data_IF_363259802870
#
_entry.id   IF_363259802870
#
_cell.length_a   1.000
_cell.length_b   1.000
_cell.length_c   1.000
_cell.angle_alpha   90.00
_cell.angle_beta   90.00
_cell.angle_gamma   90.00
#
_symmetry.space_group_name_H-M   'P 1'
#
loop_
_entity.id
_entity.type
_entity.pdbx_description
1 polymer ?
#
# COMPACT_ATOMS: atom_id res chain seq x y z
N UNK A 1 -1.25 -25.52 -22.59
CA UNK A 1 -1.56 -25.84 -21.46
C UNK A 1 -0.29 -26.24 -20.57
N UNK A 2 0.78 -26.63 -20.98
CA UNK A 2 2.52 -26.58 -20.37
C UNK A 2 2.64 -25.03 -20.29
N UNK A 3 2.88 -24.47 -21.18
CA UNK A 3 2.54 -22.54 -21.02
C UNK A 3 2.15 -21.76 -19.87
N UNK A 4 1.07 -21.97 -19.72
CA UNK A 4 -0.06 -21.34 -18.87
C UNK A 4 0.50 -21.94 -17.26
N UNK A 5 0.37 -23.06 -17.44
CA UNK A 5 1.50 -23.59 -15.89
C UNK A 5 2.56 -22.89 -15.17
N UNK A 6 3.71 -22.51 -16.09
CA UNK A 6 4.98 -22.04 -16.23
C UNK A 6 4.64 -20.70 -15.65
N UNK A 7 3.54 -20.15 -16.57
CA UNK A 7 3.16 -18.39 -15.99
C UNK A 7 2.66 -18.09 -14.21
N UNK A 8 1.79 -19.12 -14.42
CA UNK A 8 1.20 -19.43 -13.13
C UNK A 8 2.23 -19.23 -11.47
N UNK A 9 3.46 -20.36 -12.09
CA UNK A 9 3.94 -20.44 -10.99
C UNK A 9 4.99 -19.17 -11.04
N UNK A 10 5.12 -18.45 -12.26
CA UNK A 10 5.99 -17.51 -12.23
C UNK A 10 5.36 -16.06 -11.35
N UNK A 11 4.38 -16.07 -11.06
CA UNK A 11 3.40 -14.98 -10.40
C UNK A 11 3.13 -15.23 -9.11
N UNK A 12 3.08 -16.51 -8.90
CA UNK A 12 3.16 -16.66 -7.28
C UNK A 12 4.76 -16.66 -6.98
N UNK A 13 5.64 -16.73 -7.53
CA UNK A 13 7.34 -16.37 -7.05
C UNK A 13 6.72 -14.87 -7.28
N UNK A 14 6.52 -14.37 -8.08
CA UNK A 14 6.47 -12.93 -7.84
C UNK A 14 5.66 -12.10 -6.45
N UNK A 15 4.69 -12.90 -6.37
CA UNK A 15 3.75 -12.56 -5.56
C UNK A 15 4.38 -12.79 -3.75
N UNK A 16 5.06 -13.61 -3.94
CA UNK A 16 5.92 -13.74 -2.65
C UNK A 16 6.96 -13.06 -2.49
N UNK A 17 7.43 -12.34 -3.11
CA UNK A 17 8.56 -11.80 -3.57
C UNK A 17 8.18 -10.56 -2.83
N UNK A 18 7.23 -10.37 -3.70
CA UNK A 18 6.11 -9.09 -3.40
C UNK A 18 5.87 -8.28 -1.93
N UNK A 19 5.22 -10.14 -1.60
CA UNK A 19 4.86 -10.11 -0.15
C UNK A 19 6.01 -9.16 1.10
N UNK A 20 7.15 -10.06 0.80
CA UNK A 20 8.30 -10.37 1.76
C UNK A 20 8.82 -8.88 1.51
N UNK A 21 8.79 -8.59 0.51
CA UNK A 21 9.44 -6.77 0.01
C UNK A 21 8.44 -5.90 0.83
N UNK A 22 7.28 -5.88 0.15
CA UNK A 22 6.21 -4.76 1.23
C UNK A 22 5.84 -5.10 2.61
N UNK A 23 6.13 -6.24 3.07
CA UNK A 23 6.04 -6.18 4.54
C UNK A 23 7.06 -5.71 5.58
N UNK A 24 8.00 -6.08 4.66
CA UNK A 24 9.76 -5.31 5.39
C UNK A 24 9.85 -3.50 5.11
N UNK A 25 9.39 -3.02 3.86
CA UNK A 25 8.78 -1.82 3.18
C UNK A 25 7.60 -1.16 4.44
N UNK A 26 6.55 -1.63 4.78
CA UNK A 26 5.94 -1.59 5.50
C UNK A 26 6.21 -0.86 7.12
N UNK A 27 7.19 -2.17 7.22
CA UNK A 27 7.54 -2.37 8.45
C UNK A 27 8.65 -0.98 8.69
N UNK A 28 9.49 -0.69 7.82
CA UNK A 28 10.54 0.10 7.50
C UNK A 28 9.78 1.63 8.00
N UNK A 29 9.09 1.85 7.25
CA UNK A 29 8.26 3.09 7.07
C UNK A 29 7.56 3.55 8.40
N UNK A 30 6.50 2.69 8.95
CA UNK A 30 5.91 2.79 10.32
C UNK A 30 7.49 2.70 11.41
N UNK A 31 8.16 2.18 11.25
CA UNK A 31 9.06 2.11 12.08
C UNK A 31 10.01 3.14 12.66
N UNK A 32 10.59 3.30 11.47
CA UNK A 32 11.71 4.83 11.17
C UNK A 32 11.20 5.98 11.14
N UNK A 33 10.00 6.53 10.79
CA UNK A 33 9.35 7.72 9.98
C UNK A 33 8.56 7.66 10.92
N UNK A 34 7.47 7.17 11.67
CA UNK A 34 6.02 6.92 12.57
C UNK A 34 5.14 7.14 11.44
N UNK A 35 5.43 8.29 10.46
CA UNK A 35 4.40 8.51 9.21
C UNK A 35 5.42 8.23 8.19
N UNK A 36 3.97 7.53 6.59
CA UNK A 36 4.73 8.04 5.43
C UNK A 36 5.44 9.05 4.74
N UNK A 37 6.36 8.92 4.77
CA UNK A 37 7.26 10.11 3.79
C UNK A 37 6.36 10.34 2.27
N UNK A 38 6.63 11.43 1.39
CA UNK A 38 6.22 11.55 0.13
C UNK A 38 6.92 10.81 -0.65
N UNK A 39 8.22 10.75 -0.59
CA UNK A 39 8.89 9.52 -1.70
C UNK A 39 8.49 8.19 -1.39
N UNK A 40 7.74 7.65 -0.47
CA UNK A 40 7.41 6.29 -0.28
C UNK A 40 6.19 5.84 -0.79
N UNK A 41 5.25 7.22 -0.79
CA UNK A 41 4.33 6.95 -1.20
C UNK A 41 4.33 6.10 -2.68
N UNK A 42 4.95 6.76 -3.93
CA UNK A 42 5.07 6.41 -5.19
C UNK A 42 5.03 4.99 -5.07
N UNK A 43 6.11 4.55 -4.46
CA UNK A 43 6.36 2.92 -4.02
C UNK A 43 5.11 2.02 -3.79
N UNK A 44 4.50 2.87 -2.57
CA UNK A 44 3.01 2.31 -2.23
C UNK A 44 2.27 2.08 -2.60
N UNK A 45 1.85 2.99 -4.00
CA UNK A 45 1.21 3.37 -5.51
C UNK A 45 1.61 2.24 -6.26
N UNK A 46 2.61 1.94 -6.57
CA UNK A 46 3.15 0.57 -7.30
C UNK A 46 3.06 -0.23 -7.30
N UNK A 47 3.17 -0.90 -6.10
CA UNK A 47 2.73 -1.85 -5.03
C UNK A 47 1.53 -2.28 -4.96
N UNK A 48 0.49 -1.69 -4.89
CA UNK A 48 -0.78 -1.57 -4.30
C UNK A 48 -1.24 -1.19 -6.19
N UNK A 49 -0.75 -1.24 -7.04
CA UNK A 49 -1.72 -1.80 -8.21
C UNK A 49 -1.35 -3.12 -9.04
N UNK A 50 0.22 -3.25 -7.93
CA UNK A 50 0.51 -4.45 -8.56
C UNK A 50 -0.08 -5.77 -7.97
N UNK A 51 -1.18 -5.24 -6.73
CA UNK A 51 -2.09 -5.96 -6.23
C UNK A 51 -3.31 -6.19 -6.88
N UNK A 52 -3.79 -5.40 -7.75
CA UNK A 52 -4.74 -5.52 -8.85
C UNK A 52 -4.00 -6.83 -10.09
N UNK A 53 -2.95 -6.19 -10.56
CA UNK A 53 -2.38 -7.75 -11.49
C UNK A 53 -2.35 -8.84 -10.42
N UNK A 54 -1.93 -8.97 -9.39
CA UNK A 54 -2.46 -10.35 -8.85
C UNK A 54 -3.39 -10.79 -8.93
N UNK A 55 -4.30 -10.32 -8.29
CA UNK A 55 -5.75 -10.58 -8.31
C UNK A 55 -6.44 -10.79 -9.65
N UNK A 56 -6.31 -10.30 -10.71
CA UNK A 56 -6.73 -10.12 -11.83
C UNK A 56 -6.41 -11.58 -12.62
N UNK A 57 -4.70 -11.55 -12.24
CA UNK A 57 -4.40 -13.16 -12.66
C UNK A 57 -4.89 -13.95 -12.13
N UNK A 58 -4.83 -14.27 -10.73
CA UNK A 58 -5.23 -15.45 -9.93
C UNK A 58 -6.74 -15.52 -10.10
N UNK A 59 -7.80 -14.56 -10.74
CA UNK A 59 -9.23 -14.71 -11.05
C UNK A 59 -9.53 -15.41 -12.57
N UNK A 60 -8.12 -15.23 -13.58
CA UNK A 60 -8.16 -15.55 -14.53
C UNK A 60 -7.79 -16.99 -14.64
N UNK A 61 -6.65 -17.98 -13.86
CA UNK A 61 -6.25 -19.04 -13.44
C UNK A 61 -6.98 -19.58 -12.79
N UNK A 62 -8.04 -19.25 -11.99
CA UNK A 62 -8.55 -19.58 -10.93
C UNK A 62 -7.84 -20.39 -9.49
N UNK A 63 -6.85 -19.50 -9.86
CA UNK A 63 -5.35 -19.53 -8.78
C UNK A 63 -6.06 -19.83 -7.37
N UNK A 64 -6.52 -19.37 -5.99
CA UNK A 64 -6.99 -18.67 -4.89
C UNK A 64 -5.39 -18.19 -4.29
N UNK A 65 -4.20 -19.07 -3.78
CA UNK A 65 -2.88 -18.28 -3.76
C UNK A 65 -3.21 -16.44 -4.06
N UNK A 66 -3.26 -16.46 -5.54
CA UNK A 66 -3.16 -15.23 -6.08
C UNK A 66 -3.80 -14.12 -5.52
N UNK A 67 -5.29 -14.99 -5.72
CA UNK A 67 -6.48 -14.22 -5.63
C UNK A 67 -6.40 -13.25 -4.13
N UNK A 68 -5.60 -14.28 -2.86
CA UNK A 68 -5.81 -13.98 -1.61
C UNK A 68 -4.21 -13.10 -1.60
N UNK A 69 -3.14 -12.94 -2.43
CA UNK A 69 -2.45 -12.08 -2.10
C UNK A 69 -2.80 -10.76 -2.84
N UNK A 70 -3.08 -10.59 -3.93
CA UNK A 70 -3.75 -9.78 -4.54
C UNK A 70 -4.14 -8.92 -3.43
N UNK A 71 -5.48 -9.52 -3.17
CA UNK A 71 -6.89 -8.80 -2.40
C UNK A 71 -5.73 -8.20 -0.98
N UNK A 72 -4.88 -8.99 -0.28
CA UNK A 72 -4.23 -8.68 0.77
C UNK A 72 -3.50 -7.50 0.41
N UNK A 73 -2.86 -7.05 -0.67
CA UNK A 73 -1.81 -6.14 -0.69
C UNK A 73 -2.84 -4.66 -0.82
N UNK A 74 -3.69 -5.18 -1.29
CA UNK A 74 -5.05 -3.78 -1.84
C UNK A 74 -5.57 -3.80 -0.15
N UNK A 75 -5.78 -3.99 0.50
CA UNK A 75 -6.17 -4.09 1.75
C UNK A 75 -5.28 -3.43 2.64
N UNK A 76 -3.96 -3.80 2.46
CA UNK A 76 -2.89 -2.71 3.31
C UNK A 76 -2.38 -1.13 2.69
N UNK A 77 -2.39 -1.71 1.28
CA UNK A 77 -2.66 -0.56 0.72
C UNK A 77 -3.86 0.66 0.63
N UNK A 78 -5.19 0.50 1.60
CA UNK A 78 -6.35 0.98 1.94
C UNK A 78 -6.13 1.73 3.24
N UNK A 79 -5.32 0.99 3.82
CA UNK A 79 -4.86 1.36 5.38
C UNK A 79 -3.71 2.15 5.04
N UNK A 80 -3.28 2.30 4.59
CA UNK A 80 -2.26 3.18 4.68
C UNK A 80 -2.48 4.31 4.22
N UNK A 81 -3.20 4.25 3.20
CA UNK A 81 -3.51 5.43 2.29
C UNK A 81 -4.85 6.19 3.36
N UNK A 82 -5.76 5.03 4.24
CA UNK A 82 -6.70 5.84 5.45
C UNK A 82 -5.71 6.91 6.58
N UNK A 83 -4.34 6.15 6.89
CA UNK A 83 -3.68 6.41 7.60
C UNK A 83 -2.91 7.84 7.31
N UNK A 84 -2.50 8.11 5.74
CA UNK A 84 -1.95 9.08 5.22
C UNK A 84 -2.85 10.31 5.58
N UNK A 85 -4.51 9.81 4.90
CA UNK A 85 -5.29 10.70 4.74
C UNK A 85 -5.73 10.86 6.59
N UNK A 86 -6.08 10.54 7.10
CA UNK A 86 -6.49 11.19 8.53
C UNK A 86 -4.81 12.02 9.23
N UNK A 87 -4.15 11.76 9.04
CA UNK A 87 -2.58 12.54 9.59
C UNK A 87 -2.28 13.89 8.70
N UNK A 88 -3.42 13.75 7.19
CA UNK A 88 -3.29 15.26 6.76
C UNK A 88 -3.87 15.73 7.36
N UNK A 89 -5.57 15.31 7.71
CA UNK A 89 -6.20 15.83 8.27
C UNK A 89 -6.47 16.47 9.73
N UNK A 90 -5.41 15.72 10.29
CA UNK A 90 -4.76 16.39 12.02
C UNK A 90 -3.77 17.53 11.56
N UNK A 91 -3.11 17.69 10.77
CA UNK A 91 -2.16 18.27 10.44
C UNK A 91 -2.77 19.64 10.23
N UNK A 92 -3.97 19.84 9.29
CA UNK A 92 -4.81 21.01 8.57
C UNK A 92 -5.28 22.02 10.10
N UNK A 93 -5.87 20.34 10.48
CA UNK A 93 -6.95 21.13 11.71
C UNK A 93 -5.83 21.83 12.62
N UNK A 94 -4.79 21.23 13.07
CA UNK A 94 -3.98 22.11 13.70
C UNK A 94 -3.25 23.29 13.09
N UNK A 95 -2.89 23.66 12.03
CA UNK A 95 -2.73 24.80 11.12
C UNK A 95 -4.06 25.78 11.53
N UNK A 96 -5.19 25.07 11.67
CA UNK A 96 -5.93 26.45 11.19
C UNK A 96 -6.60 26.76 12.99
N UNK A 97 -6.08 25.95 13.59
CA UNK A 97 -6.05 26.69 15.49
C UNK A 97 -4.96 27.71 15.42
N UNK A 98 -3.57 27.40 15.10
CA UNK A 98 -2.70 28.48 15.04
C UNK A 98 -2.64 29.82 14.53
N UNK A 99 -3.58 29.64 13.53
CA UNK A 99 -3.82 30.63 12.72
C UNK A 99 -4.92 31.40 13.73
N UNK A 100 -6.02 30.94 14.09
CA UNK A 100 -6.79 31.27 14.88
C UNK A 100 -6.36 32.10 15.76
N UNK A 101 -5.21 31.38 16.70
CA UNK A 101 -4.84 31.76 17.91
C UNK A 101 -3.71 33.27 17.38
N UNK A 102 -3.27 32.97 16.02
CA UNK A 102 -1.99 34.29 15.96
C UNK A 102 -3.11 35.62 15.58
N UNK A 103 -3.83 35.35 14.96
CA UNK A 103 -5.31 36.53 14.52
C UNK A 103 -5.78 37.03 15.92
N UNK A 104 -6.10 36.31 17.02
CA UNK A 104 -6.81 37.43 18.29
C UNK A 104 -5.75 37.61 19.18
N UNK A 105 -4.26 36.75 19.13
CA UNK A 105 -3.16 38.42 19.80
C UNK A 105 -2.53 39.68 18.99
N UNK A 106 -3.12 39.59 17.63
CA UNK A 106 -3.05 41.13 16.77
C UNK A 106 -3.90 42.00 17.21
#
# INVERSE_FOLDING_TARGET
>A
MIEVLNLTEIMELALKITLIFYGVFVFYLFGKFEKIPYSARQTIFVIGNGGCLFLAGGLITSNFFLIKGGIFILIIHALIDAHYLISRYEMFKELEKEEKKSNEKK
#
